data_IF_975097954221
#
_entry.id   IF_975097954221
#
_cell.length_a   1.000
_cell.length_b   1.000
_cell.length_c   1.000
_cell.angle_alpha   90.00
_cell.angle_beta   90.00
_cell.angle_gamma   90.00
#
_symmetry.space_group_name_H-M   'P 1'
#
loop_
_entity.id
_entity.type
_entity.pdbx_description
1 polymer ?
#
# COMPACT_ATOMS: atom_id res chain seq x y z
N UNK A 1 -18.99 31.05 -15.40
CA UNK A 1 -18.40 29.90 -14.76
C UNK A 1 -17.45 30.74 -13.34
N UNK A 2 -18.31 31.61 -12.09
CA UNK A 2 -17.53 31.98 -11.18
C UNK A 2 -16.32 31.56 -10.56
N UNK A 3 -16.69 30.30 -10.12
CA UNK A 3 -15.68 28.94 -9.64
C UNK A 3 -14.43 29.51 -9.71
N UNK A 4 -13.83 30.09 -11.25
CA UNK A 4 -12.62 29.96 -11.48
C UNK A 4 -11.76 31.77 -10.98
N UNK A 5 -12.94 32.67 -11.08
CA UNK A 5 -13.12 33.75 -10.87
C UNK A 5 -12.45 34.11 -9.10
N UNK A 6 -13.21 33.07 -8.31
CA UNK A 6 -13.12 32.87 -6.89
C UNK A 6 -12.16 32.13 -6.62
N UNK A 7 -11.36 31.27 -7.54
CA UNK A 7 -10.41 30.56 -7.33
C UNK A 7 -9.20 31.59 -7.58
N UNK A 8 -8.84 31.96 -8.62
CA UNK A 8 -8.56 33.46 -8.38
C UNK A 8 -7.66 34.42 -7.67
N UNK A 9 -9.19 34.64 -6.94
CA UNK A 9 -9.27 35.40 -6.09
C UNK A 9 -8.32 34.87 -4.48
N UNK A 10 -8.71 34.02 -4.32
CA UNK A 10 -8.26 32.97 -3.19
C UNK A 10 -6.31 32.62 -3.45
N UNK A 11 -6.11 32.76 -4.85
CA UNK A 11 -4.76 32.56 -4.72
C UNK A 11 -4.10 33.82 -4.54
N UNK A 12 -4.61 34.80 -5.21
CA UNK A 12 -4.14 36.11 -5.55
C UNK A 12 -4.04 36.64 -3.66
N UNK A 13 -4.71 36.47 -2.81
CA UNK A 13 -4.67 36.62 -1.08
C UNK A 13 -3.80 35.66 -0.71
N UNK A 14 -3.98 34.35 -1.02
CA UNK A 14 -2.63 33.52 -0.59
C UNK A 14 -1.26 33.76 -1.03
N UNK A 15 -1.05 34.61 -2.45
CA UNK A 15 0.25 34.79 -2.85
C UNK A 15 1.36 35.51 -2.23
N UNK A 16 0.29 36.56 -1.16
CA UNK A 16 1.24 37.42 -0.46
C UNK A 16 1.21 37.42 1.00
N UNK A 17 0.92 36.27 1.47
CA UNK A 17 1.49 35.79 2.54
C UNK A 17 1.74 34.40 2.59
N UNK A 18 1.61 33.24 1.73
CA UNK A 18 1.53 31.81 1.84
C UNK A 18 1.42 31.26 2.81
N UNK A 19 1.38 30.29 3.98
CA UNK A 19 1.30 29.23 4.05
C UNK A 19 2.67 28.47 4.89
N UNK A 20 3.29 29.15 6.16
CA UNK A 20 4.67 28.83 6.43
C UNK A 20 4.70 27.64 6.73
N UNK A 21 5.65 26.69 6.94
CA UNK A 21 6.03 25.19 7.52
C UNK A 21 6.19 25.78 9.34
N UNK A 22 5.44 25.97 10.11
CA UNK A 22 5.90 26.41 10.87
C UNK A 22 5.66 25.14 12.18
N UNK A 23 5.40 23.90 11.63
CA UNK A 23 5.54 22.95 12.60
C UNK A 23 6.56 21.71 12.25
N UNK A 24 7.53 21.54 13.59
CA UNK A 24 8.98 20.69 12.92
C UNK A 24 8.10 19.17 13.65
N UNK A 25 8.54 18.02 12.53
CA UNK A 25 8.69 16.78 12.94
C UNK A 25 9.91 16.29 13.59
N UNK A 26 10.27 16.30 15.24
CA UNK A 26 11.34 15.83 15.48
C UNK A 26 11.81 14.74 15.35
N UNK A 27 11.22 13.79 15.19
CA UNK A 27 11.51 11.86 14.48
C UNK A 27 12.28 11.95 13.03
N UNK A 28 12.16 12.79 12.38
CA UNK A 28 12.37 12.86 11.11
C UNK A 28 12.95 13.84 10.54
N UNK A 29 12.98 14.87 11.32
CA UNK A 29 14.19 16.25 11.49
C UNK A 29 13.22 17.46 10.00
N UNK A 30 11.98 17.53 9.76
CA UNK A 30 11.57 18.22 8.84
C UNK A 30 10.80 19.04 9.13
N UNK A 31 10.72 20.51 8.36
CA UNK A 31 9.53 20.95 8.99
C UNK A 31 8.07 20.82 7.97
N UNK A 32 6.97 20.88 8.41
CA UNK A 32 5.60 20.86 7.81
C UNK A 32 4.41 21.63 8.37
N UNK A 33 3.68 21.72 7.48
CA UNK A 33 2.20 22.81 7.77
C UNK A 33 1.18 21.44 8.40
N UNK A 34 0.75 21.93 9.58
CA UNK A 34 -0.51 21.23 9.75
C UNK A 34 -1.39 21.70 9.45
N UNK A 35 -2.62 20.52 9.44
CA UNK A 35 -4.11 20.42 8.64
C UNK A 35 -4.85 21.94 9.51
N UNK A 36 -4.07 21.75 10.64
CA UNK A 36 -5.31 23.01 11.37
C UNK A 36 -4.55 24.30 10.76
N UNK A 37 -2.76 24.85 10.47
CA UNK A 37 -2.67 25.93 10.26
C UNK A 37 -2.98 26.34 8.72
N UNK A 38 -3.32 25.41 7.97
CA UNK A 38 -4.28 25.38 6.64
C UNK A 38 -5.29 26.15 6.75
N UNK A 39 -5.98 25.24 7.60
CA UNK A 39 -7.78 25.65 7.65
C UNK A 39 -7.46 26.99 8.31
N UNK A 40 -6.91 27.31 9.14
CA UNK A 40 -6.97 28.52 10.06
C UNK A 40 -6.28 30.20 8.75
N UNK A 41 -5.18 29.39 7.67
CA UNK A 41 -5.40 30.28 6.57
C UNK A 41 -6.49 30.19 5.41
N UNK A 42 -6.59 29.23 5.35
CA UNK A 42 -7.83 29.23 4.27
C UNK A 42 -9.13 29.79 4.68
N UNK A 43 -9.74 29.52 5.75
CA UNK A 43 -11.17 29.68 6.18
C UNK A 43 -11.55 31.33 5.89
N UNK A 44 -10.78 32.19 6.55
CA UNK A 44 -10.86 33.92 6.16
C UNK A 44 -11.23 33.83 4.49
N UNK A 45 -10.32 33.18 3.44
CA UNK A 45 -9.69 33.62 2.32
C UNK A 45 -11.19 33.54 1.97
N UNK A 46 -11.13 31.51 2.18
CA UNK A 46 -12.82 31.25 1.33
C UNK A 46 -13.90 31.85 1.58
N UNK A 47 -13.98 32.29 2.65
CA UNK A 47 -15.47 33.20 3.35
C UNK A 47 -15.41 34.38 2.65
N UNK A 48 -14.26 35.13 2.81
CA UNK A 48 -14.21 36.33 2.02
C UNK A 48 -14.75 36.31 0.14
N UNK A 49 -14.44 35.00 -0.03
CA UNK A 49 -14.43 35.39 -1.69
C UNK A 49 -15.83 34.03 -2.60
N UNK A 50 -16.61 33.50 -1.31
CA UNK A 50 -17.85 33.05 -1.40
C UNK A 50 -17.41 31.72 -2.09
N UNK A 51 -16.03 30.98 -1.73
CA UNK A 51 -15.73 29.75 -2.28
C UNK A 51 -15.53 28.54 -1.49
N UNK A 52 -16.12 27.32 -1.50
CA UNK A 52 -17.00 26.22 -0.86
C UNK A 52 -16.12 25.32 -1.24
N UNK A 53 -15.21 24.45 -0.01
CA UNK A 53 -14.72 23.13 -0.42
C UNK A 53 -15.42 22.06 0.17
N UNK A 54 -15.78 21.15 -0.44
CA UNK A 54 -16.40 19.72 -0.24
C UNK A 54 -15.65 18.68 -0.71
N UNK A 55 -15.20 18.12 0.38
CA UNK A 55 -14.79 16.61 0.13
C UNK A 55 -15.30 15.43 -0.13
N UNK A 56 -15.10 14.69 -0.92
CA UNK A 56 -15.37 12.91 -1.11
C UNK A 56 -14.75 11.80 -1.13
N UNK A 57 -14.57 11.31 -0.36
CA UNK A 57 -13.51 9.80 -0.49
C UNK A 57 -14.25 8.83 -1.21
N UNK A 58 -13.43 8.17 -2.56
CA UNK A 58 -13.68 7.85 -3.36
C UNK A 58 -13.22 6.23 -2.72
N UNK A 59 -12.26 5.99 -2.62
CA UNK A 59 -11.72 4.94 -2.04
C UNK A 59 -10.48 5.14 -0.91
N UNK A 60 -10.96 4.20 0.26
CA UNK A 60 -9.76 3.37 0.98
C UNK A 60 -9.11 2.66 0.83
N UNK A 61 -8.17 2.31 1.19
CA UNK A 61 -6.99 1.21 1.54
C UNK A 61 -6.55 1.46 2.50
N UNK A 62 -5.98 0.15 3.44
CA UNK A 62 -5.66 0.51 4.99
C UNK A 62 -4.97 -1.29 4.96
N UNK A 63 -3.19 -0.54 4.70
CA UNK A 63 -2.74 -2.50 4.85
C UNK A 63 -1.52 -2.13 6.16
N UNK A 64 -1.52 -2.93 7.10
CA UNK A 64 -1.31 -3.42 8.39
C UNK A 64 0.70 -3.65 8.38
N UNK A 65 1.11 -3.17 8.80
CA UNK A 65 2.33 -3.62 9.23
C UNK A 65 3.00 -4.04 10.35
N UNK A 66 3.94 -4.69 10.82
CA UNK A 66 4.67 -4.73 12.08
C UNK A 66 5.99 -4.20 11.77
N UNK A 67 6.02 -3.27 13.18
CA UNK A 67 7.46 -2.45 13.69
C UNK A 67 8.40 -3.75 13.91
N UNK A 68 10.01 -3.69 13.99
CA UNK A 68 10.84 -4.31 14.14
C UNK A 68 10.49 -4.95 15.66
N UNK A 69 10.42 -4.09 16.41
CA UNK A 69 9.33 -4.44 17.93
C UNK A 69 8.09 -5.25 17.88
N UNK A 70 7.69 -5.52 16.63
CA UNK A 70 6.41 -6.04 16.79
C UNK A 70 5.04 -5.52 16.92
N UNK A 71 5.16 -4.52 17.58
CA UNK A 71 4.19 -3.25 17.28
C UNK A 71 3.48 -3.19 15.68
N UNK A 72 2.04 -2.80 15.47
CA UNK A 72 1.54 -2.49 14.56
C UNK A 72 1.61 -1.19 13.81
N UNK A 73 1.30 -1.23 12.60
CA UNK A 73 1.64 0.06 12.34
C UNK A 73 0.33 -0.31 11.28
N UNK A 74 -0.50 0.82 11.21
CA UNK A 74 -1.64 1.54 9.93
C UNK A 74 -0.97 1.78 9.01
N UNK A 75 -0.60 1.54 7.53
CA UNK A 75 -0.72 2.72 6.33
C UNK A 75 -2.21 2.79 5.68
N UNK A 76 -2.66 3.93 5.25
CA UNK A 76 -3.98 4.29 5.18
C UNK A 76 -4.03 4.97 3.65
N UNK A 77 -3.85 4.81 2.73
CA UNK A 77 -4.08 5.37 1.80
C UNK A 77 -5.48 5.88 1.34
N UNK A 78 -5.95 7.35 0.74
CA UNK A 78 -7.62 7.83 0.08
C UNK A 78 -7.00 8.49 -0.93
N UNK A 79 -8.01 7.85 -1.95
CA UNK A 79 -8.24 8.94 -3.18
C UNK A 79 -9.79 9.61 -2.88
N UNK A 80 -9.46 11.07 -2.92
CA UNK A 80 -10.58 11.94 -2.65
C UNK A 80 -10.90 12.91 -3.59
N UNK A 81 -11.54 12.82 -3.78
CA UNK A 81 -12.00 14.64 -4.94
C UNK A 81 -12.40 15.90 -3.90
N UNK A 82 -12.45 16.71 -4.09
CA UNK A 82 -12.70 18.39 -3.90
C UNK A 82 -13.20 18.84 -4.75
N UNK A 83 -14.57 19.22 -4.17
CA UNK A 83 -15.59 20.19 -4.90
C UNK A 83 -15.52 21.54 -4.30
N UNK A 84 -14.64 22.57 -5.22
CA UNK A 84 -14.21 23.88 -5.31
C UNK A 84 -15.69 24.86 -5.77
N UNK A 85 -16.72 24.96 -5.08
CA UNK A 85 -17.80 25.24 -5.39
C UNK A 85 -18.19 27.14 -4.93
N UNK A 86 -18.31 28.25 -6.21
CA UNK A 86 -18.70 28.99 -5.70
C UNK A 86 -20.07 29.18 -5.59
N UNK A 87 -20.17 30.12 -4.07
CA UNK A 87 -21.72 29.91 -3.33
C UNK A 87 -22.48 31.10 -4.26
N UNK A 88 -21.85 31.81 -4.97
CA UNK A 88 -22.79 32.73 -5.82
C UNK A 88 -23.85 32.27 -7.00
N UNK A 89 -23.16 31.20 -7.97
CA UNK A 89 -23.77 30.78 -9.11
C UNK A 89 -23.54 29.13 -8.56
N UNK A 90 -23.04 28.51 -7.72
CA UNK A 90 -23.33 27.03 -7.96
C UNK A 90 -21.93 26.56 -9.27
N UNK A 91 -21.45 27.06 -9.53
CA UNK A 91 -20.36 26.76 -10.38
C UNK A 91 -19.05 26.15 -9.65
N UNK A 92 -18.63 25.15 -10.18
CA UNK A 92 -17.83 24.24 -9.59
C UNK A 92 -16.73 23.88 -10.32
N UNK A 93 -15.14 23.40 -9.79
CA UNK A 93 -14.04 22.93 -10.13
C UNK A 93 -14.05 21.57 -8.87
N UNK A 94 -13.29 20.37 -9.82
CA UNK A 94 -13.20 19.50 -8.97
C UNK A 94 -12.10 18.99 -9.22
N UNK A 95 -11.07 18.63 -7.62
CA UNK A 95 -9.73 18.29 -7.74
C UNK A 95 -10.08 17.08 -7.57
N UNK A 96 -8.72 16.46 -8.00
CA UNK A 96 -8.82 14.80 -7.34
C UNK A 96 -7.07 14.54 -6.59
N UNK A 97 -7.25 13.94 -5.58
CA UNK A 97 -6.03 13.78 -4.91
C UNK A 97 -5.60 12.35 -4.16
N UNK A 98 -4.20 12.19 -4.14
CA UNK A 98 -4.45 10.99 -3.14
C UNK A 98 -3.60 11.48 -1.48
N UNK A 99 -4.31 10.84 -0.49
CA UNK A 99 -3.90 11.05 0.92
C UNK A 99 -2.82 9.41 1.68
N UNK A 100 -1.50 9.78 1.44
CA UNK A 100 -1.27 8.56 3.01
C UNK A 100 -1.21 9.25 4.04
N UNK A 101 -1.66 8.06 5.24
CA UNK A 101 -1.01 8.48 6.26
C UNK A 101 -0.82 6.83 7.42
N UNK A 102 0.13 6.85 8.06
CA UNK A 102 0.71 6.13 8.76
C UNK A 102 0.38 6.73 10.43
N UNK A 103 -0.13 5.42 11.42
CA UNK A 103 -0.07 5.60 12.68
C UNK A 103 -0.05 4.42 13.05
N UNK A 104 0.07 4.56 14.72
CA UNK A 104 0.15 2.74 15.35
C UNK A 104 -0.96 2.80 16.08
N UNK A 105 -1.71 3.14 15.84
CA UNK A 105 -3.22 3.10 16.53
C UNK A 105 -5.00 3.64 15.14
N UNK A 106 -5.37 4.55 15.83
CA UNK A 106 -6.40 4.45 15.12
C UNK A 106 -6.88 6.24 14.21
N UNK A 107 -5.80 6.93 13.87
CA UNK A 107 -5.38 7.83 13.13
C UNK A 107 -5.48 7.80 12.15
N UNK A 108 -4.86 6.70 11.42
CA UNK A 108 -4.10 6.11 9.94
C UNK A 108 -4.99 7.19 8.86
N UNK A 109 -6.17 6.98 9.08
CA UNK A 109 -7.22 7.29 8.41
C UNK A 109 -6.90 9.06 7.89
N UNK A 110 -7.23 9.66 9.42
CA UNK A 110 -7.29 10.97 9.51
C UNK A 110 -6.29 11.90 9.15
N UNK A 111 -5.09 11.00 9.45
CA UNK A 111 -3.65 11.68 8.62
C UNK A 111 -3.67 11.63 7.13
N UNK A 112 -4.51 10.97 6.26
CA UNK A 112 -4.54 9.97 5.02
C UNK A 112 -5.63 11.28 4.35
N UNK A 113 -6.89 11.69 5.22
CA UNK A 113 -7.41 12.61 4.77
C UNK A 113 -6.95 14.44 4.72
N UNK A 114 -6.22 14.49 5.79
CA UNK A 114 -5.77 15.49 6.07
C UNK A 114 -4.32 15.86 5.07
N UNK A 115 -3.89 14.98 4.87
CA UNK A 115 -2.66 15.17 3.38
C UNK A 115 -3.59 15.24 2.38
N UNK A 116 -4.64 14.63 1.44
CA UNK A 116 -5.22 14.69 0.48
C UNK A 116 -5.54 15.99 0.67
N UNK A 117 -6.55 16.83 1.35
CA UNK A 117 -7.04 18.29 1.63
C UNK A 117 -6.06 19.06 1.41
N UNK A 118 -4.90 19.04 2.08
CA UNK A 118 -3.33 19.71 1.93
C UNK A 118 -3.31 19.98 0.73
N UNK A 119 -3.27 18.92 -0.44
CA UNK A 119 -2.88 18.87 -1.36
C UNK A 119 -3.77 19.40 -2.28
N UNK A 120 -5.04 18.81 -2.41
CA UNK A 120 -5.75 19.36 -3.05
C UNK A 120 -5.84 21.04 -3.04
N UNK A 121 -5.48 21.57 -1.45
CA UNK A 121 -5.75 23.21 -2.06
C UNK A 121 -4.41 23.67 -2.14
N UNK A 122 -2.87 23.15 -1.48
CA UNK A 122 -1.93 23.26 -2.17
C UNK A 122 -1.80 24.06 -4.01
N UNK A 123 -2.44 22.55 -4.60
CA UNK A 123 -2.19 22.69 -6.17
C UNK A 123 -3.11 23.03 -6.96
N UNK A 124 -4.51 23.58 -6.02
CA UNK A 124 -5.21 24.47 -6.67
C UNK A 124 -5.25 25.89 -6.48
N UNK A 125 -4.47 26.11 -5.06
CA UNK A 125 -4.24 27.72 -5.20
C UNK A 125 -2.49 28.08 -5.54
N UNK A 126 -2.39 26.87 -5.74
CA UNK A 126 -0.54 27.64 -6.03
C UNK A 126 0.17 27.96 -4.24
N UNK A 127 -0.12 27.60 -3.55
CA UNK A 127 0.32 28.33 -2.38
C UNK A 127 1.72 28.20 -2.48
N UNK A 128 2.27 29.28 -2.26
CA UNK A 128 3.39 29.78 -1.95
C UNK A 128 4.35 29.22 -0.69
N UNK A 129 5.61 28.74 -0.88
CA UNK A 129 6.02 27.77 0.65
C UNK A 129 7.62 28.83 0.20
N UNK A 130 8.26 29.11 1.60
CA UNK A 130 9.44 30.03 1.47
C UNK A 130 10.43 28.74 2.15
N UNK A 131 10.09 27.41 2.46
CA UNK A 131 10.97 26.88 2.70
C UNK A 131 11.30 25.88 1.97
N UNK A 132 12.52 24.79 2.19
CA UNK A 132 13.15 24.18 0.70
C UNK A 132 12.02 23.04 0.79
N UNK A 133 11.79 22.70 -0.34
CA UNK A 133 10.95 21.74 -1.13
C UNK A 133 11.55 19.84 -0.52
N UNK A 134 10.64 19.35 0.52
CA UNK A 134 10.98 17.94 0.91
C UNK A 134 11.37 17.11 -0.15
N UNK A 135 10.77 17.16 -1.41
CA UNK A 135 11.21 16.38 -2.49
C UNK A 135 12.99 16.65 -2.74
N UNK A 136 13.27 17.59 -2.57
CA UNK A 136 14.96 17.84 -2.66
C UNK A 136 15.71 17.36 -1.98
N UNK A 137 15.37 16.51 -0.77
CA UNK A 137 15.80 15.67 0.18
C UNK A 137 15.62 14.18 -0.23
N UNK A 138 16.15 14.18 -1.39
CA UNK A 138 15.82 12.59 -1.82
C UNK A 138 16.45 11.34 -1.02
N UNK A 139 16.34 10.94 -0.12
CA UNK A 139 17.03 10.07 0.45
C UNK A 139 17.55 8.83 -0.50
N UNK A 140 18.98 8.86 -0.26
CA UNK A 140 19.26 7.56 -1.38
C UNK A 140 18.43 6.40 -0.82
N UNK A 141 17.47 6.06 -1.41
CA UNK A 141 16.50 4.93 -1.14
C UNK A 141 17.55 3.77 -1.68
N UNK A 142 18.07 2.60 -0.66
CA UNK A 142 19.02 1.76 -0.99
C UNK A 142 17.68 0.65 -1.31
N UNK A 143 17.78 0.15 -2.70
CA UNK A 143 17.28 -0.53 -3.70
C UNK A 143 16.64 -1.42 -2.70
N UNK A 144 15.34 -1.25 -2.48
CA UNK A 144 14.42 -2.50 -1.84
C UNK A 144 14.44 -3.66 -2.36
N UNK A 145 15.89 -4.05 -2.58
CA UNK A 145 15.99 -6.00 -2.38
C UNK A 145 14.78 -6.43 -1.55
N UNK A 146 13.70 -6.41 -1.83
CA UNK A 146 12.86 -7.42 -1.62
C UNK A 146 13.94 -9.15 -1.23
N UNK A 147 14.60 -9.00 -0.48
CA UNK A 147 14.53 -10.28 -0.16
C UNK A 147 12.86 -10.36 0.55
N UNK A 148 12.00 -11.12 -0.36
CA UNK A 148 11.37 -12.10 0.37
C UNK A 148 12.53 -13.34 1.01
N UNK A 149 12.31 -12.73 2.05
CA UNK A 149 13.28 -14.38 2.54
C UNK A 149 11.83 -15.41 2.64
N UNK A 150 12.29 -16.24 1.29
CA UNK A 150 11.80 -17.02 1.30
C UNK A 150 11.76 -17.79 2.44
N UNK A 151 10.82 -18.05 3.52
CA UNK A 151 10.88 -19.00 4.55
C UNK A 151 11.43 -20.22 3.35
N UNK A 152 12.77 -20.85 3.55
CA UNK A 152 13.29 -21.65 3.27
C UNK A 152 12.05 -22.90 3.97
N UNK A 153 10.89 -23.63 3.14
CA UNK A 153 10.42 -24.42 3.68
C UNK A 153 11.03 -25.93 3.48
N UNK A 154 11.53 -25.93 4.53
CA UNK A 154 12.45 -27.12 5.38
C UNK A 154 11.98 -28.65 5.59
N UNK A 155 10.36 -28.06 5.21
CA UNK A 155 9.40 -29.71 5.11
C UNK A 155 8.38 -28.76 4.00
N UNK A 156 7.64 -30.30 3.54
CA UNK A 156 6.26 -29.94 3.03
C UNK A 156 5.48 -29.55 3.15
N UNK A 157 4.25 -28.71 2.95
CA UNK A 157 2.98 -28.53 3.71
C UNK A 157 2.17 -29.29 2.98
N UNK A 158 1.42 -28.97 3.68
CA UNK A 158 -0.35 -30.31 4.07
C UNK A 158 -0.45 -30.31 2.85
N UNK A 159 -0.65 -29.43 1.69
CA UNK A 159 -1.24 -28.93 0.56
C UNK A 159 -0.34 -30.07 -0.56
N UNK A 160 0.99 -29.63 -0.46
CA UNK A 160 2.07 -30.36 -1.33
C UNK A 160 1.74 -31.74 -0.74
N UNK A 161 1.78 -32.40 0.16
CA UNK A 161 1.51 -33.29 0.50
C UNK A 161 0.33 -34.36 -0.30
N UNK A 162 -1.12 -33.68 -0.09
CA UNK A 162 -1.67 -33.81 -0.70
C UNK A 162 -1.69 -34.16 -2.31
N UNK A 163 -0.93 -33.13 -3.43
CA UNK A 163 -0.52 -32.92 -4.34
C UNK A 163 -0.18 -34.77 -4.45
N UNK A 164 1.07 -35.02 -3.90
CA UNK A 164 1.82 -35.62 -4.35
C UNK A 164 1.22 -37.18 -3.91
N UNK A 165 -0.47 -37.31 -3.06
CA UNK A 165 -1.07 -38.77 -3.33
C UNK A 165 -1.60 -38.38 -4.25
N UNK A 166 -2.47 -37.12 -4.97
CA UNK A 166 -2.83 -37.38 -6.23
C UNK A 166 -2.28 -37.76 -7.31
N UNK A 167 -1.22 -37.16 -7.68
CA UNK A 167 -0.07 -37.33 -8.58
C UNK A 167 0.19 -39.43 -8.69
N UNK A 168 0.48 -39.89 -7.17
CA UNK A 168 0.66 -41.30 -6.86
C UNK A 168 -0.51 -41.91 -7.41
N UNK A 169 -2.04 -41.67 -7.37
CA UNK A 169 -2.97 -42.52 -8.06
C UNK A 169 -2.79 -42.33 -9.35
N UNK A 170 -2.39 -41.14 -9.84
CA UNK A 170 -2.52 -40.87 -11.74
C UNK A 170 -1.05 -41.60 -11.79
N UNK A 171 -0.34 -42.29 -11.47
CA UNK A 171 0.68 -43.14 -11.82
C UNK A 171 0.39 -44.67 -12.05
N UNK A 172 -0.20 -45.17 -11.33
CA UNK A 172 -0.62 -46.60 -11.41
C UNK A 172 -0.04 -47.35 -10.45
N UNK A 173 1.25 -46.02 -9.28
CA UNK A 173 1.65 -46.86 -8.36
C UNK A 173 0.92 -47.27 -6.78
N UNK A 174 1.75 -48.39 -6.15
CA UNK A 174 1.20 -48.61 -4.94
C UNK A 174 1.46 -47.56 -3.75
N UNK A 175 0.69 -47.32 -2.89
CA UNK A 175 1.01 -46.71 -1.42
C UNK A 175 2.40 -47.57 -0.90
N UNK A 176 2.14 -48.92 -0.85
CA UNK A 176 3.33 -49.47 -0.47
C UNK A 176 4.45 -49.43 -0.95
N UNK A 177 4.46 -49.21 -2.40
CA UNK A 177 6.26 -48.80 -3.46
C UNK A 177 6.56 -47.43 -3.00
N UNK A 178 5.64 -46.52 -2.58
CA UNK A 178 6.02 -45.05 -2.43
C UNK A 178 6.52 -45.38 -0.90
N UNK A 179 6.02 -45.72 -0.13
CA UNK A 179 6.35 -45.90 1.37
C UNK A 179 7.84 -46.58 1.57
N UNK A 180 8.26 -48.02 0.74
CA UNK A 180 9.34 -48.40 0.24
C UNK A 180 10.64 -47.50 0.11
N UNK A 181 9.89 -46.96 -0.66
CA UNK A 181 10.95 -45.63 -1.73
C UNK A 181 11.20 -44.76 -0.49
N UNK A 182 10.06 -43.88 -0.10
CA UNK A 182 10.50 -43.16 1.37
C UNK A 182 11.62 -44.00 2.27
N UNK A 183 11.16 -44.96 2.95
CA UNK A 183 12.25 -45.83 3.63
C UNK A 183 13.70 -45.57 3.24
N UNK A 184 13.78 -45.69 1.82
CA UNK A 184 14.96 -45.76 1.27
C UNK A 184 15.77 -44.59 1.35
N UNK A 185 15.03 -43.30 1.54
CA UNK A 185 15.24 -41.89 1.81
C UNK A 185 15.21 -41.56 3.13
N UNK A 186 15.44 -42.75 3.63
CA UNK A 186 15.56 -41.84 5.27
C UNK A 186 14.24 -41.43 5.95
N UNK A 187 13.30 -41.18 5.31
CA UNK A 187 11.99 -40.95 5.82
C UNK A 187 11.02 -41.91 6.43
N UNK A 188 10.51 -41.70 7.99
CA UNK A 188 9.92 -42.56 8.43
C UNK A 188 8.47 -42.62 8.17
N UNK A 189 7.77 -41.73 7.88
CA UNK A 189 6.65 -40.77 7.26
C UNK A 189 6.64 -39.84 6.24
N UNK A 190 5.25 -39.64 5.74
CA UNK A 190 4.80 -38.48 4.84
C UNK A 190 5.13 -37.05 5.89
N UNK A 191 4.67 -37.08 6.84
CA UNK A 191 4.78 -36.04 7.56
C UNK A 191 6.39 -35.54 8.06
N UNK A 192 7.06 -36.56 8.35
CA UNK A 192 8.86 -35.81 8.43
C UNK A 192 9.74 -35.72 7.61
N UNK A 193 8.93 -35.88 6.05
CA UNK A 193 9.82 -35.36 4.90
C UNK A 193 10.47 -34.06 5.12
N UNK A 194 11.82 -33.86 4.37
CA UNK A 194 12.23 -32.68 4.31
C UNK A 194 11.85 -32.43 3.06
N UNK A 195 11.99 -31.33 2.42
CA UNK A 195 11.93 -30.81 0.98
C UNK A 195 12.78 -31.34 -0.09
N UNK A 196 14.02 -31.83 0.34
CA UNK A 196 14.73 -32.90 -0.82
C UNK A 196 14.47 -34.01 -1.37
N UNK A 197 13.67 -34.75 0.11
CA UNK A 197 13.49 -36.02 0.52
C UNK A 197 12.05 -35.77 -0.73
N UNK A 198 11.36 -34.62 -0.53
CA UNK A 198 9.86 -34.43 -0.95
C UNK A 198 10.23 -34.47 -2.59
N UNK A 199 11.09 -33.66 -3.22
CA UNK A 199 11.38 -34.10 -4.58
C UNK A 199 12.12 -34.47 -5.23
N UNK A 200 12.65 -35.56 -4.53
CA UNK A 200 13.19 -36.61 -5.06
C UNK A 200 11.95 -38.02 -4.92
N UNK A 201 10.99 -37.90 -3.83
CA UNK A 201 9.78 -38.92 -4.26
C UNK A 201 8.59 -37.75 -5.14
N UNK A 202 8.51 -37.14 -5.21
CA UNK A 202 8.00 -36.61 -6.96
C UNK A 202 8.74 -36.75 -7.88
N UNK A 203 9.73 -36.42 -8.01
CA UNK A 203 10.28 -37.24 -9.34
C UNK A 203 10.27 -38.76 -9.68
N UNK A 204 10.40 -39.44 -8.50
CA UNK A 204 10.06 -40.85 -8.51
C UNK A 204 9.14 -40.99 -9.01
N UNK A 205 7.79 -40.62 -8.72
CA UNK A 205 6.37 -40.86 -9.11
C UNK A 205 5.89 -40.49 -10.22
N UNK A 206 6.64 -39.38 -10.99
CA UNK A 206 6.82 -39.01 -11.78
C UNK A 206 7.89 -39.79 -13.75
N UNK A 207 9.06 -40.33 -12.84
CA UNK A 207 9.43 -41.48 -13.67
C UNK A 207 9.33 -42.68 -14.51
N UNK A 208 8.24 -42.84 -13.71
CA UNK A 208 7.64 -44.46 -14.85
C UNK A 208 6.07 -43.71 -15.41
N UNK A 209 5.90 -42.69 -16.02
CA UNK A 209 4.61 -42.82 -16.93
C UNK A 209 4.98 -44.12 -17.65
N UNK A 210 4.03 -45.18 -17.64
CA UNK A 210 4.48 -46.24 -18.71
C UNK A 210 4.04 -45.69 -20.15
N UNK A 211 4.92 -46.40 -21.01
CA UNK A 211 4.92 -45.55 -22.40
C UNK A 211 3.39 -45.73 -22.84
N UNK A 212 2.48 -44.89 -23.79
CA UNK A 212 1.88 -44.75 -24.26
C UNK A 212 1.69 -46.22 -24.98
N UNK A 213 1.30 -47.05 -25.16
CA UNK A 213 0.70 -48.45 -26.07
C UNK A 213 -0.31 -47.77 -26.74
N UNK A 214 0.24 -47.29 -27.95
CA UNK A 214 -0.96 -47.00 -29.01
C UNK A 214 -0.95 -48.12 -29.90
N UNK A 215 -2.43 -49.04 -29.14
CA UNK A 215 -2.63 -50.19 -30.06
C UNK A 215 -3.77 -49.95 -31.42
N UNK A 216 -2.73 -50.23 -32.50
CA UNK A 216 -3.31 -50.16 -33.91
C UNK A 216 -4.81 -50.24 -33.79
#
# INVERSE_FOLDING_TARGET
MKVYKAIENVMRDLGSEGIGKNKQNKMQNYAFRGIDDVLNALNPILSKHGLIICPRVLTRETVERQTKSGGALFYTFVHAEFDFICSEDGSKHTASTMGEGMDSSDKSTNKAMSAAYKYAAFQTFCIPTEAVDSEIESHEVAPVVKQVKQKEITKPTPSMLLGLFGDLEKSGKSKQSMKDYMISLGAESSNKLTMEQFNKLQEWIKENELPDFNVK
#
